data_IF_534784140364
#
_entry.id   IF_534784140364
#
_cell.length_a   1.000
_cell.length_b   1.000
_cell.length_c   1.000
_cell.angle_alpha   90.00
_cell.angle_beta   90.00
_cell.angle_gamma   90.00
#
_symmetry.space_group_name_H-M   'P 1'
#
loop_
_entity.id
_entity.type
_entity.pdbx_description
1 polymer ?
#
# COMPACT_ATOMS: atom_id res chain seq x y z
N UNK A 1 13.73 5.28 2.88
CA UNK A 1 13.76 4.57 2.06
C UNK A 1 13.03 5.41 0.87
N UNK A 2 14.12 5.12 -0.01
CA UNK A 2 13.86 6.29 -1.46
C UNK A 2 12.72 5.84 -2.85
N UNK A 3 12.17 6.51 -3.10
CA UNK A 3 11.35 6.27 -4.59
C UNK A 3 11.93 5.70 -5.28
N UNK A 4 13.05 5.33 -5.68
CA UNK A 4 13.99 4.35 -7.08
C UNK A 4 14.46 2.85 -6.11
N UNK A 5 14.37 2.92 -4.66
CA UNK A 5 14.20 1.82 -3.90
C UNK A 5 13.07 0.78 -4.36
N UNK A 6 11.74 1.45 -4.12
CA UNK A 6 10.43 1.16 -4.23
C UNK A 6 9.95 1.03 -5.61
N UNK A 7 10.51 1.44 -6.49
CA UNK A 7 10.00 0.93 -7.65
C UNK A 7 11.04 0.14 -8.35
N UNK A 8 12.39 -0.34 -7.48
CA UNK A 8 12.91 -1.12 -8.36
C UNK A 8 12.78 -2.70 -7.88
N UNK A 9 11.72 -2.61 -6.61
CA UNK A 9 11.61 -3.69 -5.77
C UNK A 9 10.65 -4.55 -6.77
N UNK A 10 10.80 -5.89 -6.75
CA UNK A 10 10.23 -6.66 -6.74
C UNK A 10 8.77 -7.09 -6.24
N UNK A 11 8.03 -7.55 -6.93
CA UNK A 11 7.02 -7.93 -5.85
C UNK A 11 7.13 -9.40 -5.31
N UNK A 12 6.93 -9.44 -4.44
CA UNK A 12 6.83 -10.74 -3.40
C UNK A 12 7.13 -10.42 -1.84
N UNK A 13 7.57 -11.07 -0.82
CA UNK A 13 7.71 -10.62 0.35
C UNK A 13 8.19 -9.94 0.99
N UNK A 14 9.15 -8.74 0.84
CA UNK A 14 9.57 -7.44 0.97
C UNK A 14 8.90 -6.40 0.90
N UNK A 15 8.37 -6.33 -0.82
CA UNK A 15 7.22 -5.37 -1.03
C UNK A 15 5.84 -5.54 -0.03
N UNK A 16 5.42 -6.53 -0.05
CA UNK A 16 4.16 -6.77 0.94
C UNK A 16 4.47 -7.02 2.51
N UNK A 17 5.88 -6.92 2.68
CA UNK A 17 5.64 -6.82 4.42
C UNK A 17 5.93 -5.05 4.20
N UNK A 18 6.47 -4.32 3.20
CA UNK A 18 6.63 -3.08 3.53
C UNK A 18 5.24 -2.00 3.57
N UNK A 19 4.18 -2.69 2.76
CA UNK A 19 2.55 -2.19 2.51
C UNK A 19 2.51 -2.56 4.33
N UNK A 20 2.94 -3.92 4.98
CA UNK A 20 1.98 -4.27 6.37
C UNK A 20 2.47 -3.13 7.04
N UNK A 21 4.06 -2.75 7.21
CA UNK A 21 4.39 -1.74 7.86
C UNK A 21 3.75 -0.64 7.45
N UNK A 22 3.55 0.04 6.46
CA UNK A 22 2.93 1.35 5.95
C UNK A 22 1.51 1.53 6.56
N UNK A 23 0.78 0.10 5.94
CA UNK A 23 -0.68 0.71 6.16
C UNK A 23 -1.54 0.54 7.69
N UNK A 24 -0.41 -0.72 7.80
CA UNK A 24 -0.86 -1.33 9.50
C UNK A 24 -0.13 -1.23 10.18
N UNK A 25 0.82 -0.57 10.41
CA UNK A 25 2.03 -0.41 11.60
C UNK A 25 2.59 -2.04 11.45
N UNK A 26 2.32 -2.58 11.16
CA UNK A 26 3.04 -4.15 11.42
C UNK A 26 4.11 -3.97 11.95
N UNK A 27 4.35 -4.81 12.75
CA UNK A 27 5.24 -5.29 13.42
C UNK A 27 5.15 -6.77 14.09
N UNK A 28 6.66 -7.92 14.49
CA UNK A 28 6.52 -8.88 14.79
C UNK A 28 6.42 -8.94 16.37
N UNK A 29 6.01 -9.92 17.00
CA UNK A 29 5.49 -9.69 18.50
C UNK A 29 6.24 -11.21 19.12
N UNK A 30 6.82 -11.21 19.50
CA UNK A 30 7.14 -12.47 20.99
C UNK A 30 5.91 -12.82 21.95
N UNK A 31 5.25 -14.05 21.90
CA UNK A 31 4.32 -14.46 22.60
C UNK A 31 4.91 -14.91 24.41
N UNK A 32 4.48 -13.71 24.79
CA UNK A 32 4.86 -14.29 25.72
C UNK A 32 4.23 -15.69 26.63
N UNK A 33 5.52 -16.50 27.19
CA UNK A 33 5.15 -17.74 27.81
C UNK A 33 5.41 -18.80 26.83
N UNK A 34 5.58 -18.45 25.83
CA UNK A 34 6.08 -19.34 24.49
C UNK A 34 7.23 -18.77 23.85
N UNK A 35 8.41 -19.17 24.44
CA UNK A 35 9.76 -18.73 23.42
C UNK A 35 9.90 -19.26 22.42
N UNK A 36 10.29 -18.43 21.41
CA UNK A 36 10.74 -18.72 20.61
C UNK A 36 9.63 -18.95 19.58
N UNK A 37 8.18 -18.21 19.87
CA UNK A 37 7.26 -18.25 19.24
C UNK A 37 6.51 -16.76 18.97
N UNK A 38 7.03 -16.22 17.52
CA UNK A 38 6.79 -15.07 17.12
C UNK A 38 5.45 -14.86 16.29
N UNK A 39 4.52 -13.46 16.05
CA UNK A 39 2.90 -13.40 15.78
C UNK A 39 3.18 -11.95 14.86
N UNK A 40 3.04 -11.48 13.58
CA UNK A 40 2.90 -10.10 13.32
C UNK A 40 1.52 -9.78 13.50
N UNK A 41 1.71 -8.95 14.56
CA UNK A 41 0.55 -7.84 14.24
C UNK A 41 0.58 -6.53 14.02
N UNK A 42 -0.97 -5.87 13.72
CA UNK A 42 -1.01 -5.03 12.98
C UNK A 42 -2.37 -4.33 13.06
N UNK A 43 -2.23 -2.65 12.93
CA UNK A 43 -3.05 -1.75 13.72
C UNK A 43 -4.22 -1.79 12.67
N UNK A 44 -5.35 -2.24 12.85
CA UNK A 44 -6.71 -2.05 11.82
C UNK A 44 -7.18 -0.87 11.85
N UNK A 45 -7.24 -0.32 13.21
CA UNK A 45 -8.23 0.96 13.30
C UNK A 45 -9.18 0.63 14.81
N UNK A 46 -10.00 1.86 14.77
CA UNK A 46 -11.22 1.55 15.59
C UNK A 46 -12.24 0.31 15.35
N UNK A 47 -12.28 0.32 14.38
CA UNK A 47 -13.34 -0.69 13.80
C UNK A 47 -13.31 -1.96 13.79
N UNK A 48 -12.23 -2.53 14.50
CA UNK A 48 -11.52 -3.23 13.47
C UNK A 48 -12.29 -4.60 12.80
N UNK A 49 -12.60 -5.06 11.47
CA UNK A 49 -12.77 -6.03 10.59
C UNK A 49 -11.17 -6.04 9.93
N UNK A 50 -10.76 -7.18 11.06
CA UNK A 50 -9.22 -7.59 10.42
C UNK A 50 -9.23 -7.52 8.41
N UNK A 51 -8.18 -7.01 7.71
CA UNK A 51 -7.97 -7.55 6.17
C UNK A 51 -9.27 -8.12 5.87
N UNK A 52 -9.89 -8.51 4.89
CA UNK A 52 -10.66 -9.75 4.45
C UNK A 52 -10.41 -10.48 3.72
N UNK A 53 -8.71 -10.69 3.53
CA UNK A 53 -8.46 -11.58 2.62
C UNK A 53 -7.28 -12.79 3.42
N UNK A 54 -7.63 -12.29 5.38
CA UNK A 54 -7.02 -13.63 5.91
C UNK A 54 -5.54 -13.40 6.03
N UNK A 55 -4.54 -13.70 6.54
CA UNK A 55 -3.12 -13.92 6.52
C UNK A 55 -1.88 -13.45 7.69
N UNK A 56 -3.03 -12.78 8.91
CA UNK A 56 -2.43 -12.66 10.23
C UNK A 56 -3.16 -13.61 11.34
N UNK A 57 -1.97 -13.61 12.44
CA UNK A 57 -1.69 -14.36 13.17
C UNK A 57 -1.51 -15.37 13.66
N UNK A 58 -0.68 -15.65 12.43
CA UNK A 58 0.06 -17.45 12.18
C UNK A 58 1.04 -17.30 13.52
N UNK A 59 1.21 -18.33 14.38
CA UNK A 59 2.03 -18.41 15.60
C UNK A 59 2.93 -19.33 14.60
N UNK A 60 4.55 -18.30 14.41
CA UNK A 60 5.92 -19.18 13.90
C UNK A 60 6.82 -19.09 14.63
N UNK A 61 7.46 -19.91 14.80
CA UNK A 61 8.62 -20.45 15.24
C UNK A 61 10.17 -19.30 15.70
N UNK A 62 9.96 -18.51 13.96
CA UNK A 62 10.99 -17.24 13.93
C UNK A 62 10.21 -15.82 13.26
N UNK A 63 10.63 -14.56 13.33
CA UNK A 63 10.14 -13.42 13.23
C UNK A 63 9.97 -13.66 11.55
N UNK A 64 10.83 -14.11 10.61
CA UNK A 64 10.99 -13.97 9.06
C UNK A 64 10.13 -15.16 8.84
N UNK A 65 9.62 -16.33 9.59
CA UNK A 65 8.62 -17.37 9.11
C UNK A 65 6.79 -16.22 9.42
N UNK A 66 7.38 -15.64 10.57
CA UNK A 66 5.93 -15.16 11.30
C UNK A 66 5.76 -14.14 9.98
N UNK A 67 6.77 -13.18 9.31
CA UNK A 67 6.19 -12.64 8.09
C UNK A 67 5.70 -13.09 6.57
N UNK A 68 6.15 -14.18 6.52
CA UNK A 68 5.08 -15.27 5.50
C UNK A 68 3.46 -15.33 5.56
N UNK A 69 3.51 -15.23 6.71
CA UNK A 69 1.94 -14.97 7.21
C UNK A 69 1.26 -14.11 6.56
N UNK A 70 1.92 -12.73 6.60
CA UNK A 70 1.10 -11.39 5.73
C UNK A 70 0.46 -11.44 4.28
N UNK A 71 -0.62 -11.24 4.27
CA UNK A 71 -1.23 -11.17 3.13
C UNK A 71 -0.33 -10.78 2.04
N UNK A 72 -0.74 -11.43 0.34
CA UNK A 72 0.32 -11.15 -0.41
C UNK A 72 -0.10 -10.05 -1.45
N UNK A 73 0.13 -8.85 -1.25
CA UNK A 73 -0.11 -7.48 -1.23
C UNK A 73 -0.05 -7.02 -3.08
N UNK A 74 1.33 -7.86 -2.97
CA UNK A 74 2.00 -7.67 -4.52
C UNK A 74 1.63 -8.74 -5.50
N UNK A 75 0.93 -9.11 -5.22
CA UNK A 75 1.02 -10.34 -6.18
C UNK A 75 -0.28 -10.98 -5.97
N UNK A 76 -1.58 -10.67 -5.24
CA UNK A 76 -2.84 -11.11 -4.91
C UNK A 76 -3.65 -9.99 -5.45
N UNK A 77 -4.39 -9.67 -6.67
CA UNK A 77 -5.72 -8.52 -6.70
C UNK A 77 -6.62 -8.26 -5.47
N UNK A 78 -7.19 -9.06 -4.99
CA UNK A 78 -7.99 -9.21 -4.54
C UNK A 78 -7.75 -8.18 -3.04
N UNK A 79 -6.36 -8.73 -2.36
CA UNK A 79 -5.69 -8.44 -1.55
C UNK A 79 -5.28 -6.82 -1.57
N UNK A 80 -4.97 -7.00 -2.85
CA UNK A 80 -3.81 -5.66 -3.19
C UNK A 80 -5.15 -4.48 -2.99
N UNK A 81 -6.45 -4.52 -3.39
CA UNK A 81 -7.61 -3.91 -3.52
C UNK A 81 -7.91 -3.00 -1.88
N UNK A 82 -7.73 -3.99 -1.19
CA UNK A 82 -7.63 -3.34 0.39
C UNK A 82 -6.56 -2.19 0.43
N UNK A 83 -5.37 -2.07 -0.31
CA UNK A 83 -4.58 -0.89 -0.11
C UNK A 83 -4.81 -0.11 -0.77
N UNK A 84 -6.15 0.09 -1.74
CA UNK A 84 -6.63 0.83 -2.69
C UNK A 84 -7.36 1.64 -1.35
N UNK A 85 -8.53 0.68 -1.00
CA UNK A 85 -9.52 1.60 0.39
C UNK A 85 -9.00 1.91 1.34
N UNK A 86 -7.81 1.45 2.20
CA UNK A 86 -7.10 1.97 3.17
C UNK A 86 -6.36 3.53 2.70
N UNK A 87 -5.62 3.66 1.45
CA UNK A 87 -5.49 4.53 0.91
C UNK A 87 -6.14 5.55 0.88
N UNK A 88 -7.46 5.84 -0.06
CA UNK A 88 -8.85 6.60 0.02
C UNK A 88 -9.27 6.75 1.36
N UNK A 89 -9.37 6.13 2.90
CA UNK A 89 -9.77 6.19 4.19
C UNK A 89 -8.65 7.19 5.20
N UNK A 90 -7.18 7.92 4.07
CA UNK A 90 -6.59 8.52 4.83
C UNK A 90 -7.23 10.03 4.40
N UNK A 91 -7.53 10.87 5.41
CA UNK A 91 -8.20 12.40 5.58
C UNK A 91 -6.95 13.36 5.58
N UNK A 92 -5.46 12.77 6.07
CA UNK A 92 -4.73 13.60 6.38
C UNK A 92 -3.75 13.01 6.24
N UNK A 93 -2.35 13.89 5.23
CA UNK A 93 -1.20 13.28 5.04
C UNK A 93 0.08 14.57 5.07
N UNK A 94 0.82 14.09 6.13
CA UNK A 94 2.10 15.20 6.39
C UNK A 94 1.36 16.65 6.64
N UNK A 95 0.61 16.92 7.99
CA UNK A 95 -0.17 17.94 8.25
C UNK A 95 -1.63 18.43 7.10
N UNK A 96 -2.10 18.27 5.88
CA UNK A 96 -2.50 18.50 5.26
C UNK A 96 -4.03 17.39 5.26
N UNK A 97 -4.84 18.37 4.82
CA UNK A 97 -5.93 17.58 4.70
C UNK A 97 -6.08 16.89 3.31
N UNK A 98 -6.71 15.50 2.64
CA UNK A 98 -6.30 15.01 1.69
C UNK A 98 -7.47 14.68 1.15
N UNK A 99 -7.76 14.39 -0.05
CA UNK A 99 -8.98 13.40 -0.62
C UNK A 99 -7.62 12.60 -1.69
N UNK A 100 -7.68 11.67 -1.27
CA UNK A 100 -7.01 10.25 -1.84
C UNK A 100 -8.30 9.46 -2.75
N UNK A 101 -7.49 9.40 -4.34
CA UNK A 101 -8.27 8.27 -4.95
C UNK A 101 -6.90 7.38 -6.12
N UNK A 102 -7.31 6.54 -6.19
CA UNK A 102 -6.46 5.82 -7.12
C UNK A 102 -7.30 5.26 -8.48
N UNK A 103 -6.81 6.09 -9.28
CA UNK A 103 -6.93 5.89 -10.74
C UNK A 103 -6.29 4.77 -11.83
N UNK A 104 -7.12 3.70 -11.95
CA UNK A 104 -5.99 2.30 -12.85
C UNK A 104 -6.26 2.22 -14.10
N UNK A 105 -4.88 2.32 -15.02
CA UNK A 105 -5.59 2.53 -16.68
C UNK A 105 -5.03 1.44 -16.95
N UNK A 106 -5.42 0.53 -18.26
CA UNK A 106 -4.73 -0.56 -18.59
C UNK A 106 -4.60 0.03 -20.11
N UNK A 107 -3.45 0.14 -20.99
CA UNK A 107 -3.14 0.73 -21.69
C UNK A 107 -1.48 -0.76 -22.56
N UNK A 108 -2.32 -1.38 -23.41
CA UNK A 108 -1.24 -2.19 -24.18
C UNK A 108 -0.72 -3.52 -23.31
N UNK A 109 -2.05 -3.62 -22.56
CA UNK A 109 -1.48 -5.07 -21.21
C UNK A 109 -0.65 -4.58 -20.27
N UNK A 110 -0.61 -3.56 -20.24
CA UNK A 110 0.08 -2.64 -18.62
C UNK A 110 -0.95 -2.18 -17.72
N UNK A 111 -1.04 -2.04 -16.80
CA UNK A 111 -1.28 -1.54 -15.42
C UNK A 111 -0.72 -0.03 -15.28
N UNK A 112 -1.34 1.01 -15.38
CA UNK A 112 -0.77 2.75 -14.76
C UNK A 112 -2.08 2.60 -13.57
N UNK A 113 -1.13 2.81 -12.61
CA UNK A 113 -1.87 3.17 -11.77
C UNK A 113 -1.21 5.01 -11.19
N UNK A 114 -2.46 5.60 -10.60
CA UNK A 114 -1.79 6.74 -10.39
C UNK A 114 -2.69 7.11 -8.80
N UNK A 115 -1.81 7.58 -7.90
CA UNK A 115 -2.74 7.97 -6.68
C UNK A 115 -2.87 9.56 -6.79
N UNK A 116 -4.03 10.25 -6.82
CA UNK A 116 -4.31 11.92 -7.23
C UNK A 116 -4.74 12.08 -6.04
N UNK A 117 -4.36 13.43 -5.02
CA UNK A 117 -5.24 14.29 -4.09
C UNK A 117 -5.84 15.01 -4.77
N UNK A 118 -7.26 14.63 -4.86
CA UNK A 118 -8.04 15.55 -5.23
C UNK A 118 -8.40 16.68 -4.70
N UNK A 119 -7.95 17.06 -3.21
CA UNK A 119 -8.09 18.53 -2.76
C UNK A 119 -7.05 19.05 -2.90
N UNK A 120 -5.79 18.70 -3.46
CA UNK A 120 -4.79 19.86 -3.32
C UNK A 120 -4.11 19.37 -4.73
N UNK A 121 -5.53 18.89 -5.84
CA UNK A 121 -5.16 18.63 -7.35
C UNK A 121 -3.81 18.06 -7.72
N UNK A 122 -2.99 17.40 -6.77
CA UNK A 122 -1.37 17.10 -7.33
C UNK A 122 -1.53 15.29 -7.45
N UNK A 123 -1.03 14.80 -8.06
CA UNK A 123 -0.50 13.24 -8.16
C UNK A 123 0.60 13.26 -7.64
N UNK A 124 0.31 12.30 -6.81
CA UNK A 124 1.55 12.12 -5.56
C UNK A 124 1.97 10.87 -6.38
N UNK A 125 1.73 9.55 -6.90
CA UNK A 125 2.60 8.61 -7.56
C UNK A 125 2.28 8.37 -8.69
N UNK A 126 2.54 8.07 -9.63
CA UNK A 126 2.65 6.72 -10.89
C UNK A 126 3.30 6.14 -11.20
N UNK A 127 2.86 4.84 -11.49
CA UNK A 127 3.24 3.39 -11.70
C UNK A 127 3.07 3.19 -13.26
N UNK A 128 3.34 2.53 -13.81
CA UNK A 128 3.16 1.44 -14.67
C UNK A 128 4.18 0.31 -14.53
N UNK A 129 3.17 -0.75 -14.66
CA UNK A 129 4.22 -2.30 -14.70
C UNK A 129 3.17 -3.56 -15.30
N UNK A 130 3.35 -4.83 -15.64
CA UNK A 130 3.07 -5.55 -16.57
C UNK A 130 1.82 -6.30 -15.37
N UNK A 131 1.63 -6.20 -13.85
CA UNK A 131 1.05 -6.78 -12.73
C UNK A 131 0.02 -5.13 -12.24
N UNK A 132 -0.98 -5.71 -12.16
CA UNK A 132 -1.87 -5.10 -11.19
C UNK A 132 -1.82 -4.74 -10.33
N UNK A 133 -1.71 -5.71 -9.22
CA UNK A 133 -1.59 -5.50 -7.89
C UNK A 133 0.28 -5.05 -7.74
N UNK A 134 0.92 -5.33 -8.17
CA UNK A 134 2.05 -4.51 -8.17
C UNK A 134 2.21 -3.26 -8.39
N UNK A 135 1.71 -2.54 -9.61
CA UNK A 135 1.67 -1.40 -10.14
C UNK A 135 0.85 -0.03 -8.94
N UNK A 136 -0.39 -1.26 -8.48
CA UNK A 136 -1.24 -1.47 -7.09
C UNK A 136 -0.70 -0.64 -5.64
N UNK A 137 0.61 -1.34 -5.09
CA UNK A 137 1.04 -1.51 -3.90
C UNK A 137 2.36 -0.61 -4.10
N UNK A 138 3.09 -0.09 -5.20
CA UNK A 138 4.28 0.13 -5.31
C UNK A 138 3.47 1.57 -5.79
N UNK A 139 2.02 2.11 -6.53
CA UNK A 139 2.20 3.66 -6.40
C UNK A 139 1.72 4.25 -5.13
N UNK A 140 0.81 3.44 -4.14
CA UNK A 140 0.01 3.31 -3.04
C UNK A 140 1.66 4.05 -1.80
N UNK A 141 2.50 3.18 -2.32
CA UNK A 141 4.07 3.48 -1.38
C UNK A 141 4.38 4.55 -1.51
N UNK A 142 4.83 5.04 -3.42
CA UNK A 142 5.05 6.16 -3.61
C UNK A 142 4.47 7.51 -2.58
N UNK A 143 3.00 7.46 -3.36
CA UNK A 143 2.12 8.06 -2.62
C UNK A 143 2.33 8.77 -0.93
N UNK A 144 2.73 7.71 -0.15
CA UNK A 144 2.90 7.48 1.42
C UNK A 144 4.53 8.20 1.75
N UNK A 145 5.15 7.13 1.17
CA UNK A 145 6.85 7.30 1.46
C UNK A 145 7.86 8.05 0.16
N UNK A 146 7.36 8.13 -0.97
CA UNK A 146 8.24 8.42 -1.88
C UNK A 146 8.78 10.51 -1.96
N UNK A 147 8.35 10.77 -0.97
CA UNK A 147 8.84 11.79 -0.05
C UNK A 147 8.89 13.33 -1.28
N UNK A 148 8.19 12.82 -2.53
CA UNK A 148 8.38 14.34 -3.45
C UNK A 148 6.98 15.14 -3.50
N UNK A 149 6.99 16.16 -3.12
CA UNK A 149 5.49 17.36 -3.54
C UNK A 149 5.29 17.39 -5.25
N UNK A 150 4.09 16.54 -5.51
CA UNK A 150 4.09 16.52 -6.41
C UNK A 150 3.78 17.91 -7.74
N UNK A 151 4.49 17.64 -9.17
CA UNK A 151 3.99 19.16 -9.41
C UNK A 151 2.43 19.46 -9.82
N UNK A 152 1.70 20.49 -9.92
CA UNK A 152 0.87 21.18 -9.75
C UNK A 152 0.25 20.20 -11.46
N UNK A 153 -1.42 19.46 -11.53
CA UNK A 153 -1.44 18.82 -12.57
C UNK A 153 -1.55 20.07 -13.25
N UNK A 154 -0.42 20.91 -14.43
CA UNK A 154 -1.06 21.26 -15.67
C UNK A 154 -1.53 20.67 -16.54
N UNK A 155 -2.60 21.32 -16.87
CA UNK A 155 -3.28 20.68 -18.27
C UNK A 155 -4.66 19.37 -18.47
N UNK A 156 -4.86 19.11 -17.62
CA UNK A 156 -6.13 18.40 -17.21
C UNK A 156 -7.15 19.07 -18.33
N UNK A 157 -7.86 18.08 -19.25
CA UNK A 157 -9.24 19.71 -20.01
C UNK A 157 -10.14 19.27 -18.87
N UNK A 158 -11.13 20.35 -19.44
CA UNK A 158 -12.32 20.46 -18.58
C UNK A 158 -13.53 19.33 -18.73
N UNK A 159 -13.33 18.27 -19.16
CA UNK A 159 -14.07 17.11 -19.37
C UNK A 159 -14.05 16.22 -18.54
N UNK A 160 -13.44 15.84 -17.16
CA UNK A 160 -13.34 15.39 -16.43
C UNK A 160 -13.72 15.75 -15.09
N UNK A 161 -14.80 16.97 -15.32
CA UNK A 161 -15.99 17.17 -14.09
C UNK A 161 -17.35 17.04 -14.28
N UNK A 162 -17.90 16.13 -15.06
CA UNK A 162 -18.82 15.52 -15.32
C UNK A 162 -19.48 14.13 -14.83
#
# INVERSE_FOLDING_TARGET
>A
MTEQEIRSRQPGPELDRLIAETFYNARPCAIEGREGMFVIIGDFGPNDVRPFSGGWYDMRSTEEKAWESIPKYSTNISVAMEVAEKLQAIEELNGKKVRLMVKITILRGRYQVAVIDYLNEVSLSEVITESGPEALTKAALLALRGGNRGEPTQGMPALWLR
#
